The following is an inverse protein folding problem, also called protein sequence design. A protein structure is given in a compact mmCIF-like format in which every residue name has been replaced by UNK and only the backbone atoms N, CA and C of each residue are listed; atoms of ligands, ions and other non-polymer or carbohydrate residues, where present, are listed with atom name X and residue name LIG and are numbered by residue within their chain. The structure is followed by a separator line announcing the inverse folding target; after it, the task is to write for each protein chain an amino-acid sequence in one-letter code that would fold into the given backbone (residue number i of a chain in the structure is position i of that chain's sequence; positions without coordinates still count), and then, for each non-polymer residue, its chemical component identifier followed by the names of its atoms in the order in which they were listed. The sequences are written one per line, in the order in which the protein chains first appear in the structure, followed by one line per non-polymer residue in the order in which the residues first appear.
data_IF_397714101145
#
_entry.id   IF_397714101145
#
_cell.length_a   1.000
_cell.length_b   1.000
_cell.length_c   1.000
_cell.angle_alpha   90.00
_cell.angle_beta   90.00
_cell.angle_gamma   90.00
#
_symmetry.space_group_name_H-M   'P 1'
#
loop_
_entity.id
_entity.type
_entity.pdbx_description
1 polymer ?
#
# COMPACT_ATOMS: atom_id res chain seq x y z
N UNK A 1 -26.04 50.94 -42.53
CA UNK A 1 -25.42 49.91 -43.15
C UNK A 1 -24.97 49.39 -41.74
N UNK A 2 -26.16 47.87 -41.64
CA UNK A 2 -25.86 46.87 -40.02
C UNK A 2 -25.64 45.66 -40.73
N UNK A 3 -24.12 45.53 -40.29
CA UNK A 3 -23.53 44.17 -40.32
C UNK A 3 -24.12 42.92 -39.13
N UNK A 4 -24.68 42.01 -39.45
CA UNK A 4 -25.19 40.97 -39.08
C UNK A 4 -23.98 39.93 -38.92
N UNK A 5 -23.53 38.94 -37.41
CA UNK A 5 -22.30 38.20 -38.04
C UNK A 5 -22.98 36.81 -38.07
N UNK A 6 -22.83 36.31 -39.26
CA UNK A 6 -23.57 34.44 -39.17
C UNK A 6 -22.95 33.77 -38.58
N UNK A 7 -24.22 33.27 -36.87
CA UNK A 7 -23.27 32.18 -36.53
C UNK A 7 -23.35 30.70 -37.27
N UNK A 8 -22.06 30.09 -37.66
CA UNK A 8 -21.73 28.80 -37.98
C UNK A 8 -21.79 27.98 -36.51
N UNK A 9 -23.06 26.78 -37.33
CA UNK A 9 -23.37 25.89 -36.06
C UNK A 9 -22.62 24.79 -36.75
N UNK A 10 -21.67 24.33 -35.79
CA UNK A 10 -20.43 23.25 -35.98
C UNK A 10 -21.41 22.13 -35.49
N UNK A 11 -21.76 21.29 -36.35
CA UNK A 11 -22.62 19.80 -35.51
C UNK A 11 -21.11 18.92 -35.45
N UNK A 12 -20.70 18.39 -34.37
CA UNK A 12 -19.95 17.42 -33.96
C UNK A 12 -20.76 16.23 -34.06
N UNK A 13 -20.02 14.83 -35.33
CA UNK A 13 -21.11 13.72 -35.30
C UNK A 13 -20.19 12.95 -34.05
N UNK A 14 -21.03 12.45 -33.02
CA UNK A 14 -20.74 11.37 -32.14
C UNK A 14 -20.39 10.13 -32.61
N UNK A 15 -19.14 9.27 -33.34
CA UNK A 15 -19.92 8.09 -33.54
C UNK A 15 -19.14 6.89 -32.40
N UNK A 16 -20.54 6.50 -32.07
CA UNK A 16 -20.48 5.12 -31.33
C UNK A 16 -19.61 4.00 -31.35
N UNK A 17 -18.49 4.02 -31.31
CA UNK A 17 -17.89 2.66 -31.22
C UNK A 17 -18.13 1.54 -30.18
N UNK A 18 -18.51 0.48 -30.63
CA UNK A 18 -19.54 -0.35 -30.31
C UNK A 18 -18.08 -1.40 -30.07
N UNK A 19 -17.63 -1.41 -28.54
CA UNK A 19 -16.98 -2.19 -28.08
C UNK A 19 -17.58 -3.81 -27.68
N UNK A 20 -17.14 -4.60 -28.66
CA UNK A 20 -17.87 -5.97 -28.39
C UNK A 20 -16.55 -6.16 -27.09
N UNK A 21 -17.33 -6.66 -26.47
CA UNK A 21 -16.52 -7.06 -25.09
C UNK A 21 -16.28 -8.67 -24.90
N UNK A 22 -14.93 -9.21 -25.64
CA UNK A 22 -14.07 -10.64 -25.38
C UNK A 22 -14.59 -10.81 -24.43
N UNK A 23 -15.23 -11.49 -23.90
CA UNK A 23 -15.25 -12.79 -22.50
C UNK A 23 -13.87 -13.52 -22.62
N UNK A 24 -12.66 -12.89 -22.39
CA UNK A 24 -11.19 -13.76 -21.74
C UNK A 24 -11.85 -14.76 -20.83
N UNK A 25 -12.42 -16.01 -20.68
CA UNK A 25 -12.36 -16.99 -19.69
C UNK A 25 -10.65 -17.32 -20.59
N UNK A 26 -10.93 -17.93 -18.66
CA UNK A 26 -9.46 -18.67 -18.18
C UNK A 26 -8.22 -18.04 -18.26
N UNK A 27 -8.26 -17.47 -16.70
CA UNK A 27 -6.34 -17.56 -16.01
C UNK A 27 -5.03 -18.67 -16.83
N UNK A 28 -4.96 -18.09 -17.58
CA UNK A 28 -3.84 -18.43 -18.14
C UNK A 28 -2.28 -17.66 -16.99
N UNK A 29 -1.80 -18.27 -16.54
CA UNK A 29 -0.65 -17.73 -16.11
C UNK A 29 0.48 -17.10 -17.30
N UNK A 30 0.70 -15.77 -15.94
CA UNK A 30 1.34 -14.61 -17.26
C UNK A 30 3.26 -15.48 -16.58
N UNK A 31 3.52 -16.38 -18.08
CA UNK A 31 5.26 -16.35 -18.12
C UNK A 31 6.12 -15.48 -18.31
N UNK A 32 6.67 -14.81 -17.11
CA UNK A 32 7.51 -13.82 -17.16
C UNK A 32 8.53 -14.35 -18.03
N UNK A 33 9.04 -14.22 -19.35
CA UNK A 33 10.44 -14.88 -19.64
C UNK A 33 11.43 -13.75 -19.20
N UNK A 34 12.27 -14.09 -18.28
CA UNK A 34 13.56 -13.16 -18.05
C UNK A 34 14.71 -14.46 -19.06
N UNK A 35 15.48 -13.43 -19.85
CA UNK A 35 16.57 -14.07 -20.41
C UNK A 35 18.29 -13.41 -19.59
N UNK A 36 18.68 -14.43 -19.15
CA UNK A 36 19.92 -13.89 -18.27
C UNK A 36 20.89 -15.36 -18.97
N UNK A 37 22.22 -14.58 -19.86
CA UNK A 37 22.88 -15.29 -20.04
C UNK A 37 22.86 -16.54 -21.36
N UNK A 38 21.58 -16.25 -22.14
CA UNK A 38 21.42 -17.35 -23.08
C UNK A 38 21.04 -18.83 -22.73
N UNK A 39 20.51 -18.99 -21.70
CA UNK A 39 19.76 -19.80 -20.93
C UNK A 39 18.39 -19.53 -20.72
N UNK A 40 17.41 -19.91 -21.83
CA UNK A 40 15.94 -19.78 -21.01
C UNK A 40 15.72 -20.58 -20.05
N UNK A 41 15.66 -19.99 -18.72
CA UNK A 41 15.13 -20.80 -17.10
C UNK A 41 13.70 -20.44 -17.10
N UNK A 42 12.97 -21.37 -17.46
CA UNK A 42 11.22 -21.36 -17.08
C UNK A 42 11.10 -21.50 -15.48
N UNK A 43 11.19 -20.36 -14.75
CA UNK A 43 10.89 -19.29 -13.71
C UNK A 43 9.49 -20.27 -13.00
N UNK A 44 9.02 -21.63 -13.03
CA UNK A 44 7.70 -21.64 -12.29
C UNK A 44 7.43 -20.87 -11.59
N UNK A 45 6.07 -20.51 -12.25
CA UNK A 45 5.01 -19.38 -11.51
C UNK A 45 4.97 -19.79 -9.89
N UNK A 46 5.17 -19.58 -8.76
CA UNK A 46 5.03 -19.78 -7.89
C UNK A 46 3.72 -19.81 -7.50
N UNK A 47 2.95 -20.99 -6.96
CA UNK A 47 1.47 -21.25 -6.55
C UNK A 47 0.85 -20.05 -6.13
N UNK A 48 -0.17 -19.80 -6.32
CA UNK A 48 -0.75 -18.46 -5.65
C UNK A 48 -0.88 -18.90 -3.92
N UNK A 49 -0.60 -18.37 -2.92
CA UNK A 49 -0.24 -18.45 -1.68
C UNK A 49 -1.75 -17.78 -1.41
N UNK A 50 -2.82 -19.35 -0.80
CA UNK A 50 -3.82 -18.69 -0.11
C UNK A 50 -4.22 -17.61 0.16
N UNK A 51 -5.15 -16.52 -0.17
CA UNK A 51 -5.11 -15.75 1.02
C UNK A 51 -5.44 -15.69 2.43
N UNK A 52 -4.47 -15.08 3.48
CA UNK A 52 -4.81 -15.06 4.68
C UNK A 52 -6.13 -15.33 5.21
N UNK A 53 -6.40 -16.32 6.13
CA UNK A 53 -7.87 -16.51 5.95
C UNK A 53 -8.38 -15.25 7.40
N UNK A 54 -7.73 -14.34 7.82
CA UNK A 54 -7.21 -13.55 8.60
C UNK A 54 -7.24 -11.94 7.80
N UNK A 55 -9.14 -11.57 8.01
CA UNK A 55 -9.51 -10.22 8.61
C UNK A 55 -10.48 -9.61 8.24
N UNK A 56 -11.27 -10.08 9.24
CA UNK A 56 -12.79 -9.35 9.02
C UNK A 56 -12.87 -8.12 9.26
N UNK A 57 -11.48 -7.87 9.64
CA UNK A 57 -11.15 -6.04 10.38
C UNK A 57 -9.85 -5.32 9.29
N UNK A 58 -10.07 -4.50 9.11
CA UNK A 58 -8.98 -3.61 8.23
C UNK A 58 -7.53 -3.48 9.13
N UNK A 59 -6.64 -3.84 8.80
CA UNK A 59 -4.82 -4.15 9.34
C UNK A 59 -4.50 -2.68 8.79
N UNK A 60 -3.55 -1.74 9.64
CA UNK A 60 -2.76 -0.37 9.92
C UNK A 60 -1.77 -0.58 9.33
N UNK A 61 -1.45 0.11 8.78
CA UNK A 61 0.27 0.32 8.03
C UNK A 61 0.58 1.17 8.54
N UNK A 62 1.74 1.31 9.55
CA UNK A 62 2.14 2.67 9.94
C UNK A 62 3.71 3.10 9.58
N UNK A 63 3.43 4.01 8.61
CA UNK A 63 4.66 4.51 8.17
C UNK A 63 5.14 5.80 9.35
N UNK A 64 6.71 5.86 9.56
CA UNK A 64 7.37 7.28 9.97
C UNK A 64 7.57 8.12 8.80
N UNK A 65 7.34 9.54 9.02
CA UNK A 65 8.10 10.66 8.42
C UNK A 65 9.17 10.55 8.77
N UNK A 66 10.39 10.56 7.58
CA UNK A 66 11.80 10.84 8.11
C UNK A 66 12.12 12.03 7.28
N UNK A 67 13.04 13.13 8.11
CA UNK A 67 14.04 14.29 6.92
C UNK A 67 15.47 13.31 6.98
N UNK A 68 15.41 13.22 5.52
CA UNK A 68 16.91 13.11 5.21
C UNK A 68 17.55 14.08 4.23
N UNK A 69 18.43 14.92 4.72
CA UNK A 69 19.21 16.43 3.86
C UNK A 69 18.23 16.66 3.17
N UNK A 70 16.82 17.39 4.16
CA UNK A 70 16.06 18.37 3.53
C UNK A 70 14.88 17.82 2.60
N UNK A 71 14.75 16.73 2.56
CA UNK A 71 13.92 15.92 1.62
C UNK A 71 13.29 14.77 2.95
N UNK A 72 11.93 14.55 2.99
CA UNK A 72 11.22 13.97 3.87
C UNK A 72 10.82 12.33 2.71
N UNK A 73 10.98 11.69 3.80
CA UNK A 73 10.59 9.94 3.33
C UNK A 73 9.76 9.59 4.24
N UNK A 74 8.88 8.14 3.76
CA UNK A 74 7.93 7.69 4.56
C UNK A 74 8.90 6.17 4.91
N UNK A 75 9.55 5.70 5.85
CA UNK A 75 9.59 4.18 6.77
C UNK A 75 9.05 3.93 6.97
N UNK A 76 9.02 2.46 6.61
CA UNK A 76 7.99 1.29 7.62
C UNK A 76 8.03 1.35 9.09
N UNK A 77 7.52 1.64 9.60
CA UNK A 77 7.16 1.47 11.11
C UNK A 77 6.48 0.10 11.75
N UNK A 78 5.60 -0.75 11.15
CA UNK A 78 5.17 -1.65 11.01
C UNK A 78 3.49 -1.99 10.51
N UNK A 79 3.01 -2.94 10.21
CA UNK A 79 1.47 -3.97 10.36
C UNK A 79 1.03 -4.48 11.14
N UNK A 80 0.17 -3.36 11.07
CA UNK A 80 -1.05 -3.89 12.59
C UNK A 80 -2.22 -4.41 12.36
N UNK A 81 -2.32 -5.78 12.94
CA UNK A 81 -3.52 -5.98 12.81
C UNK A 81 -4.24 -5.50 13.61
N UNK A 82 -6.08 -5.97 14.05
CA UNK A 82 -6.98 -5.25 15.37
C UNK A 82 -6.18 -5.34 16.65
N UNK A 83 -5.97 -6.67 16.69
CA UNK A 83 -5.30 -7.44 17.73
C UNK A 83 -4.01 -7.71 18.02
N UNK A 84 -3.74 -6.89 19.23
CA UNK A 84 -1.94 -7.90 19.23
C UNK A 84 -2.35 -9.15 19.50
N UNK A 85 -0.79 -10.03 19.98
CA UNK A 85 -0.33 -10.94 19.88
C UNK A 85 -0.22 -11.29 21.52
N UNK A 86 -0.48 -12.43 22.11
CA UNK A 86 -0.12 -12.90 23.60
C UNK A 86 1.52 -12.67 23.71
N UNK A 87 1.97 -12.36 24.58
CA UNK A 87 3.81 -12.33 24.73
C UNK A 87 4.48 -13.91 24.12
N UNK A 88 4.02 -14.74 24.39
CA UNK A 88 4.28 -15.99 24.81
C UNK A 88 4.01 -16.58 23.30
N UNK A 89 3.21 -16.10 22.05
CA UNK A 89 2.80 -16.81 20.91
C UNK A 89 3.81 -16.87 19.55
N UNK A 90 4.85 -16.49 19.87
CA UNK A 90 5.68 -16.55 19.31
C UNK A 90 7.62 -16.92 19.54
N UNK A 91 7.26 -18.39 19.15
CA UNK A 91 9.00 -18.89 19.64
C UNK A 91 10.00 -18.88 18.27
N UNK A 92 9.84 -18.14 17.64
CA UNK A 92 10.74 -18.36 16.20
C UNK A 92 10.70 -17.15 15.45
N UNK A 93 11.79 -16.38 15.60
CA UNK A 93 12.22 -15.13 14.57
C UNK A 93 13.11 -15.35 13.90
N UNK A 94 13.45 -14.91 12.84
CA UNK A 94 14.99 -14.59 12.18
C UNK A 94 14.52 -12.94 11.51
N UNK A 95 15.54 -12.33 11.29
CA UNK A 95 15.67 -10.76 10.44
C UNK A 95 15.60 -10.87 9.05
N UNK A 96 14.71 -10.78 8.14
CA UNK A 96 14.49 -11.13 6.65
C UNK A 96 15.29 -9.84 6.34
N UNK A 97 15.79 -10.03 4.87
CA UNK A 97 16.14 -9.06 4.46
C UNK A 97 15.29 -7.89 4.00
N UNK A 98 14.86 -6.71 4.85
CA UNK A 98 14.02 -5.65 4.61
C UNK A 98 14.41 -4.27 3.68
N UNK A 99 15.95 -4.36 3.73
CA UNK A 99 16.58 -3.24 2.95
C UNK A 99 16.28 -1.94 3.95
N UNK A 100 16.17 -0.69 2.66
CA UNK A 100 16.17 0.61 3.17
C UNK A 100 14.74 0.91 3.63
N UNK A 101 14.00 -0.10 3.65
CA UNK A 101 12.13 0.58 4.01
C UNK A 101 11.93 0.05 5.42
N UNK A 102 12.84 -0.89 6.18
CA UNK A 102 12.56 -1.07 7.43
C UNK A 102 13.66 -0.46 8.53
N UNK A 103 14.09 0.44 8.78
CA UNK A 103 15.44 1.25 9.25
C UNK A 103 15.35 2.07 11.25
N UNK A 104 14.08 1.99 11.50
CA UNK A 104 13.89 2.87 12.22
C UNK A 104 13.50 2.26 13.40
N UNK A 105 12.90 0.86 13.69
CA UNK A 105 12.46 -0.03 14.68
C UNK A 105 12.88 -1.42 14.60
N UNK A 106 12.89 -2.14 15.77
CA UNK A 106 13.36 -3.67 15.96
C UNK A 106 12.44 -4.32 15.42
N UNK A 107 12.55 -5.16 13.79
CA UNK A 107 11.70 -5.94 13.10
C UNK A 107 11.51 -6.87 13.81
N UNK A 108 12.18 -7.44 15.15
CA UNK A 108 11.49 -8.45 16.34
C UNK A 108 10.36 -8.09 16.85
N UNK A 109 11.18 -6.78 17.56
CA UNK A 109 9.68 -6.07 18.13
C UNK A 109 8.33 -6.18 17.20
N UNK A 110 7.87 -5.47 16.38
CA UNK A 110 7.10 -5.40 15.86
C UNK A 110 6.24 -6.61 15.44
N UNK A 111 6.97 -8.12 14.84
CA UNK A 111 6.35 -9.15 14.48
C UNK A 111 6.08 -9.62 15.85
N UNK A 112 6.94 -9.56 17.26
CA UNK A 112 6.19 -10.21 17.90
C UNK A 112 4.82 -9.84 18.98
N UNK A 113 5.02 -8.25 18.10
CA UNK A 113 3.90 -7.43 18.85
C UNK A 113 2.73 -7.85 18.31
N UNK A 114 2.67 -7.94 16.70
CA UNK A 114 1.58 -7.27 15.77
C UNK A 114 1.29 -8.39 15.10
N UNK A 115 2.42 -9.06 14.49
CA UNK A 115 2.70 -10.21 13.05
C UNK A 115 2.10 -11.44 13.61
N UNK A 116 3.14 -12.08 14.83
CA UNK A 116 3.20 -13.24 14.90
C UNK A 116 1.87 -14.60 14.89
N UNK A 117 0.56 -13.77 15.32
CA UNK A 117 -0.64 -14.59 15.82
C UNK A 117 -1.07 -14.18 14.15
N UNK A 118 -1.22 -13.37 13.14
CA UNK A 118 -1.73 -13.12 12.25
C UNK A 118 -0.68 -13.54 11.20
N UNK A 119 0.39 -14.21 11.29
CA UNK A 119 1.17 -14.52 9.76
C UNK A 119 1.73 -16.04 10.48
N UNK A 120 2.06 -16.85 9.68
CA UNK A 120 2.44 -18.14 9.86
C UNK A 120 3.81 -18.20 10.16
N UNK A 121 4.25 -17.35 9.05
CA UNK A 121 5.84 -17.05 9.38
C UNK A 121 6.55 -15.67 9.21
N UNK A 122 7.67 -15.33 10.11
CA UNK A 122 8.04 -14.10 9.63
C UNK A 122 8.15 -13.41 8.11
N UNK A 123 8.40 -14.00 7.36
CA UNK A 123 8.62 -13.08 5.77
C UNK A 123 7.66 -12.91 5.44
N UNK A 124 6.27 -13.44 5.20
CA UNK A 124 4.88 -13.41 4.86
C UNK A 124 4.89 -12.01 5.45
N UNK A 125 4.72 -11.63 7.09
CA UNK A 125 4.57 -10.65 7.52
C UNK A 125 5.46 -9.54 6.46
N UNK A 126 6.43 -9.41 6.45
CA UNK A 126 7.20 -8.33 6.54
C UNK A 126 7.18 -8.36 4.63
N UNK A 127 6.66 -9.11 4.17
CA UNK A 127 6.72 -9.09 2.56
C UNK A 127 5.40 -8.56 2.15
N UNK A 128 4.32 -8.79 3.06
CA UNK A 128 3.12 -8.27 2.91
C UNK A 128 3.28 -6.32 3.41
N UNK A 129 3.83 -6.07 4.33
CA UNK A 129 3.95 -4.64 4.89
C UNK A 129 4.49 -3.97 3.58
N UNK A 130 5.39 -4.80 2.87
CA UNK A 130 6.35 -3.96 2.53
C UNK A 130 5.84 -3.48 0.62
N UNK A 131 5.08 -4.63 0.10
CA UNK A 131 4.04 -4.68 -0.91
C UNK A 131 3.46 -3.31 -0.65
N UNK A 132 2.60 -3.40 0.77
CA UNK A 132 1.25 -2.14 0.82
C UNK A 132 2.31 -0.88 0.98
N UNK A 133 3.19 -0.66 1.64
CA UNK A 133 3.99 0.28 1.90
C UNK A 133 4.36 0.97 0.25
N UNK A 134 4.97 0.26 -0.23
CA UNK A 134 5.11 0.39 -2.11
C UNK A 134 3.79 1.35 -2.83
N UNK A 135 3.18 0.97 -2.33
CA UNK A 135 1.56 1.58 -3.18
C UNK A 135 1.22 3.04 -2.13
N UNK A 136 1.79 3.74 -0.73
CA UNK A 136 1.69 4.61 -0.78
C UNK A 136 2.37 5.60 -1.42
N UNK A 137 1.50 6.65 -1.14
CA UNK A 137 1.88 8.36 -2.15
C UNK A 137 2.33 9.16 -1.04
N UNK A 138 3.60 9.66 -1.45
CA UNK A 138 3.90 10.77 -0.49
C UNK A 138 2.48 11.80 0.26
N UNK A 139 2.43 12.08 1.20
CA UNK A 139 1.48 13.64 1.18
C UNK A 139 2.15 14.76 0.30
N UNK A 140 1.68 15.88 -0.48
CA UNK A 140 1.85 17.13 -0.44
C UNK A 140 2.82 18.01 0.64
N UNK A 141 2.53 17.84 2.27
CA UNK A 141 2.51 18.47 3.02
C UNK A 141 3.29 17.50 4.09
N UNK A 142 4.26 17.70 4.81
CA UNK A 142 4.72 17.18 6.14
C UNK A 142 4.59 18.03 7.20
N UNK A 143 3.66 19.16 6.88
CA UNK A 143 3.21 19.99 8.17
C UNK A 143 2.15 19.12 9.07
N UNK A 144 2.00 19.41 10.55
CA UNK A 144 1.24 18.56 10.91
C UNK A 144 -0.34 19.68 10.83
N UNK A 145 -1.31 18.75 10.59
CA UNK A 145 -2.81 19.40 10.33
C UNK A 145 -3.15 20.18 11.92
N UNK A 146 -3.64 20.89 11.78
CA UNK A 146 -4.12 22.27 12.81
C UNK A 146 -5.32 21.41 13.44
N UNK A 147 -6.27 20.84 12.72
CA UNK A 147 -7.49 20.38 13.31
C UNK A 147 -7.62 18.83 12.81
N UNK A 148 -6.89 18.40 12.83
CA UNK A 148 -7.19 16.61 12.07
C UNK A 148 -6.50 16.21 12.84
N UNK A 149 -6.75 14.93 13.45
CA UNK A 149 -6.36 13.85 13.41
C UNK A 149 -5.70 12.83 11.72
N UNK A 150 -6.46 13.74 10.91
CA UNK A 150 -6.38 12.70 9.65
C UNK A 150 -5.42 13.86 8.66
N UNK A 151 -4.58 13.24 7.62
CA UNK A 151 -4.52 13.82 6.02
C UNK A 151 -4.95 13.04 4.79
N UNK A 152 -5.07 14.20 4.21
CA UNK A 152 -5.71 13.48 2.59
C UNK A 152 -4.67 13.21 1.89
N UNK A 153 -4.21 11.99 1.48
CA UNK A 153 -2.77 11.76 0.32
C UNK A 153 -4.06 10.61 -0.78
N UNK A 154 -3.30 11.41 -2.26
CA UNK A 154 -4.41 10.50 -2.77
C UNK A 154 -5.68 10.24 -2.80
N UNK A 155 -6.12 11.58 -2.64
CA UNK A 155 -8.16 10.83 -2.36
C UNK A 155 -8.39 10.42 -1.36
N UNK A 156 -7.40 9.50 -0.36
CA UNK A 156 -7.91 8.77 0.97
C UNK A 156 -7.31 9.61 2.45
N UNK A 157 -8.02 9.38 3.29
CA UNK A 157 -7.63 9.83 4.44
C UNK A 157 -6.91 8.78 5.48
N UNK A 158 -5.62 9.29 5.62
CA UNK A 158 -4.71 8.35 6.66
C UNK A 158 -4.73 8.99 8.07
N UNK A 159 -4.64 8.40 9.18
CA UNK A 159 -4.31 9.10 10.32
C UNK A 159 -2.99 9.70 10.61
N UNK A 160 -3.11 10.93 11.20
CA UNK A 160 -1.41 11.22 11.60
C UNK A 160 -1.56 11.52 12.76
N UNK A 161 0.09 11.33 13.27
CA UNK A 161 0.66 11.82 14.49
C UNK A 161 1.27 12.78 13.94
N UNK A 162 1.73 13.81 14.93
CA UNK A 162 2.29 14.80 15.60
C UNK A 162 3.27 14.87 16.39
N UNK A 163 4.30 15.63 15.84
CA UNK A 163 5.43 15.72 17.05
C UNK A 163 6.04 17.35 17.24
N UNK A 164 6.08 18.02 17.26
CA UNK A 164 6.31 19.74 17.51
C UNK A 164 6.00 20.54 16.13
N UNK A 165 5.03 20.37 15.96
CA UNK A 165 4.14 20.66 15.09
C UNK A 165 4.41 20.16 13.52
N UNK A 166 5.00 19.15 13.46
CA UNK A 166 5.45 18.22 12.34
C UNK A 166 4.98 16.87 12.20
N UNK A 167 4.13 16.30 11.00
CA UNK A 167 3.64 15.07 10.87
C UNK A 167 5.26 14.12 11.22
N UNK A 168 4.98 13.22 12.40
CA UNK A 168 6.10 12.14 12.68
C UNK A 168 5.87 11.05 12.24
N UNK A 169 3.89 10.42 12.00
CA UNK A 169 3.73 9.11 11.36
C UNK A 169 2.67 9.27 11.10
N UNK A 170 2.16 8.40 10.25
CA UNK A 170 1.38 8.26 8.96
C UNK A 170 0.74 6.84 9.32
N UNK A 171 -0.98 6.72 9.48
CA UNK A 171 -1.54 5.11 9.51
C UNK A 171 -2.02 5.18 8.59
N UNK A 172 -2.45 4.04 7.76
CA UNK A 172 -2.97 3.91 6.33
C UNK A 172 -3.70 2.40 6.85
N UNK A 173 -5.28 2.06 6.62
CA UNK A 173 -6.21 1.22 6.90
C UNK A 173 -6.24 0.58 5.88
N UNK A 174 -5.69 -0.78 5.60
CA UNK A 174 -6.44 -1.93 4.28
C UNK A 174 -7.23 -3.13 4.74
N UNK A 175 -7.89 -3.23 3.84
CA UNK A 175 -8.37 -4.68 3.46
C UNK A 175 -8.03 -5.69 3.42
N UNK A 176 -8.48 -6.96 3.63
CA UNK A 176 -8.22 -8.23 3.29
C UNK A 176 -7.48 -8.31 2.00
N UNK A 177 -8.38 -7.59 0.70
CA UNK A 177 -7.89 -7.30 -0.62
C UNK A 177 -6.23 -6.72 -0.58
N UNK A 178 -5.59 -6.30 0.32
CA UNK A 178 -4.73 -4.93 0.14
C UNK A 178 -4.99 -4.01 -0.40
N UNK A 179 -6.37 -3.61 -0.51
CA UNK A 179 -7.21 -2.49 -0.89
C UNK A 179 -7.15 -1.31 0.34
N UNK A 180 -6.25 -0.35 -0.16
CA UNK A 180 -6.73 0.79 1.00
C UNK A 180 -7.76 1.43 1.03
N UNK A 181 -8.21 1.76 2.62
CA UNK A 181 -9.61 1.86 2.96
C UNK A 181 -9.78 3.10 3.74
N UNK A 182 -10.28 4.02 4.39
CA UNK A 182 -10.46 5.09 4.88
C UNK A 182 -10.34 4.35 6.51
N UNK A 183 -9.65 4.74 7.07
CA UNK A 183 -9.96 3.99 8.93
C UNK A 183 -11.26 4.58 9.56
N UNK A 184 -12.20 3.88 9.93
CA UNK A 184 -13.05 3.64 10.21
C UNK A 184 -12.69 4.05 11.92
N UNK A 185 -12.15 3.87 12.97
CA UNK A 185 -11.78 3.54 13.93
C UNK A 185 -10.24 3.89 14.94
N UNK A 186 -10.15 5.19 15.10
CA UNK A 186 -8.65 5.38 15.30
C UNK A 186 -8.61 5.52 16.91
#
# INVERSE_FOLDING_TARGET
MIIVPRFATLFLLATAVSSKALALNETQPVVFLRELNGRVATVAAASPVPPPTYQKHPIKLSMFVVEKKGKYDLMMHGLWPRENCPEDACSSFHVPKLGALWSICDPKHEFKKHGCCHYKNVDDYFVEAAAMARTIKHPTSYLCPTDAKKVTIGGKKAISRCKAGKLSELRFCFQAAKTWVECTNS
#
